data_IF_004586891064
#
_entry.id   IF_004586891064
#
_cell.length_a   1.000
_cell.length_b   1.000
_cell.length_c   1.000
_cell.angle_alpha   90.00
_cell.angle_beta   90.00
_cell.angle_gamma   90.00
#
_symmetry.space_group_name_H-M   'P 1'
#
loop_
_entity.id
_entity.type
_entity.pdbx_description
1 polymer ?
#
# COMPACT_ATOMS: atom_id res chain seq x y z
N UNK A 1 17.96 12.81 2.03
CA UNK A 1 17.37 12.33 3.50
C UNK A 1 16.43 11.79 3.32
N UNK A 2 15.95 10.73 4.14
CA UNK A 2 14.99 9.82 3.98
C UNK A 2 13.85 11.19 4.67
N UNK A 3 12.77 10.97 3.64
CA UNK A 3 11.24 11.79 4.21
C UNK A 3 10.76 10.41 5.14
N UNK A 4 10.37 10.98 6.73
CA UNK A 4 9.55 10.18 7.86
C UNK A 4 8.92 10.90 8.51
N UNK A 5 8.10 10.39 9.03
CA UNK A 5 6.74 11.08 9.86
C UNK A 5 6.24 10.08 10.57
N UNK A 6 4.99 10.26 11.41
CA UNK A 6 4.49 9.77 12.26
C UNK A 6 3.02 8.63 11.08
N UNK A 7 2.02 10.15 10.21
CA UNK A 7 1.84 10.09 9.42
C UNK A 7 0.94 10.19 7.95
N UNK A 8 1.30 9.58 6.95
CA UNK A 8 1.12 9.48 5.68
C UNK A 8 -0.43 9.58 5.19
N UNK A 9 -0.88 10.74 4.45
CA UNK A 9 -1.90 10.52 3.55
C UNK A 9 -1.71 10.35 2.08
N UNK A 10 -2.32 9.20 1.45
CA UNK A 10 -1.99 9.24 -0.16
C UNK A 10 -3.73 9.46 -0.84
N UNK A 11 -3.24 10.37 -1.59
CA UNK A 11 -4.79 10.60 -2.26
C UNK A 11 -4.67 10.43 -3.78
N UNK A 12 -6.06 9.72 -4.13
CA UNK A 12 -6.10 9.24 -5.12
C UNK A 12 -5.51 7.62 -5.43
N UNK A 13 -5.27 6.98 -4.66
CA UNK A 13 -4.60 5.61 -4.29
C UNK A 13 -4.79 5.07 -5.49
N UNK A 14 -5.91 5.04 -6.05
CA UNK A 14 -6.65 3.92 -6.50
C UNK A 14 -6.82 2.47 -6.11
N UNK A 15 -6.53 1.12 -6.71
CA UNK A 15 -6.73 0.07 -6.06
C UNK A 15 -5.68 -0.68 -5.92
N UNK A 16 -4.91 0.30 -5.60
CA UNK A 16 -3.33 -0.21 -5.67
C UNK A 16 -2.28 0.50 -4.37
N UNK A 17 -1.44 -0.78 -4.11
CA UNK A 17 -0.38 -0.93 -2.85
C UNK A 17 0.83 -0.33 -3.14
N UNK A 18 1.36 -0.64 -4.38
CA UNK A 18 3.02 -0.52 -4.83
C UNK A 18 3.52 0.84 -3.81
N UNK A 19 2.98 1.97 -4.05
CA UNK A 19 3.42 3.27 -3.83
C UNK A 19 3.33 3.41 -1.89
N UNK A 20 2.48 2.84 -1.52
CA UNK A 20 3.12 2.24 0.00
C UNK A 20 3.90 1.15 0.64
N UNK A 21 4.60 0.29 -0.20
CA UNK A 21 5.15 -0.68 0.15
C UNK A 21 6.36 -0.21 0.92
N UNK A 22 7.10 1.20 -0.03
CA UNK A 22 8.71 1.73 0.70
C UNK A 22 7.86 2.86 1.84
N UNK A 23 6.63 3.04 2.06
CA UNK A 23 6.42 4.13 3.02
C UNK A 23 6.11 3.77 3.86
N UNK A 24 5.66 2.26 3.87
CA UNK A 24 5.14 1.85 5.23
C UNK A 24 6.81 1.45 6.36
N UNK A 25 7.72 1.64 5.80
CA UNK A 25 8.90 1.21 6.29
C UNK A 25 9.05 2.66 7.13
N UNK A 26 8.87 4.31 6.95
CA UNK A 26 8.80 5.61 7.08
C UNK A 26 7.88 5.94 8.18
N UNK A 27 6.58 5.77 7.94
CA UNK A 27 5.61 6.30 8.28
C UNK A 27 4.17 4.85 9.37
N UNK A 28 4.11 4.88 10.69
CA UNK A 28 3.14 4.13 11.47
C UNK A 28 2.01 4.24 11.07
N UNK A 29 1.53 5.44 10.47
CA UNK A 29 -0.34 5.50 10.41
C UNK A 29 -0.42 5.86 8.77
N UNK A 30 -0.80 5.54 8.00
CA UNK A 30 -1.34 5.15 6.67
C UNK A 30 -2.60 5.55 6.10
N UNK A 31 -2.89 6.36 5.52
CA UNK A 31 -4.25 6.46 5.25
C UNK A 31 -4.54 6.72 3.64
N UNK A 32 -5.09 5.78 2.99
CA UNK A 32 -5.32 6.05 1.60
C UNK A 32 -6.91 6.71 1.29
N UNK A 33 -6.62 7.42 0.36
CA UNK A 33 -8.32 7.71 -0.08
C UNK A 33 -8.46 7.35 -1.96
N UNK A 34 -9.48 7.64 -2.22
CA UNK A 34 -9.79 7.42 -3.29
C UNK A 34 -11.28 8.13 -4.02
N UNK A 35 -11.21 8.39 -5.09
CA UNK A 35 -12.84 9.23 -4.89
C UNK A 35 -13.65 8.01 -5.43
N UNK A 36 -13.23 7.02 -6.07
CA UNK A 36 -14.35 5.91 -6.31
C UNK A 36 -14.61 5.30 -5.46
N UNK A 37 -16.22 4.79 -5.12
CA UNK A 37 -16.11 3.69 -3.97
C UNK A 37 -15.61 2.67 -4.43
N UNK A 38 -15.56 2.47 -5.47
CA UNK A 38 -15.18 1.07 -5.89
C UNK A 38 -13.92 0.39 -5.36
N UNK A 39 -12.52 1.71 -5.85
CA UNK A 39 -11.24 1.35 -5.39
C UNK A 39 -11.12 1.64 -4.30
N UNK A 40 -12.30 2.09 -3.63
CA UNK A 40 -11.95 1.68 -2.13
C UNK A 40 -11.94 0.42 -1.42
N UNK A 41 -13.35 -0.44 -2.04
CA UNK A 41 -13.78 -1.56 -1.44
C UNK A 41 -12.71 -2.59 -2.05
N UNK A 42 -12.18 -2.74 -3.26
CA UNK A 42 -10.56 -3.54 -3.49
C UNK A 42 -9.47 -3.52 -2.25
N UNK A 43 -9.51 -2.06 -1.60
CA UNK A 43 -8.70 -2.53 -0.39
C UNK A 43 -9.19 -2.64 1.16
N UNK A 44 -10.55 -2.83 0.87
CA UNK A 44 -11.43 -3.64 1.90
C UNK A 44 -11.10 -5.19 1.85
N UNK A 45 -11.02 -5.46 0.24
CA UNK A 45 -11.32 -6.85 0.02
C UNK A 45 -9.90 -7.59 0.53
N UNK A 46 -8.94 -6.84 0.21
CA UNK A 46 -7.33 -6.94 0.75
C UNK A 46 -7.25 -7.07 1.64
N UNK A 47 -7.47 -6.37 1.93
CA UNK A 47 -6.88 -5.99 3.67
C UNK A 47 -7.88 -7.00 4.72
N UNK A 48 -9.33 -7.47 4.36
CA UNK A 48 -9.82 -8.68 4.82
C UNK A 48 -9.06 -10.07 4.41
N UNK A 49 -8.75 -10.02 3.92
CA UNK A 49 -7.89 -11.40 3.04
C UNK A 49 -9.10 -12.23 2.10
N UNK A 50 -9.82 -11.45 1.90
CA UNK A 50 -11.07 -11.79 1.49
C UNK A 50 -10.75 -12.92 0.15
N UNK A 51 -11.58 -13.60 -0.91
CA UNK A 51 -11.20 -14.51 -1.69
C UNK A 51 -11.79 -13.21 -2.88
N UNK A 52 -10.71 -13.42 -3.84
CA UNK A 52 -10.56 -12.41 -4.56
C UNK A 52 -10.29 -11.10 -4.79
N UNK A 53 -8.84 -10.50 -3.70
CA UNK A 53 -8.53 -9.76 -3.37
C UNK A 53 -7.27 -10.21 -4.72
N UNK A 54 -6.34 -9.07 -5.18
CA UNK A 54 -5.83 -9.19 -5.88
C UNK A 54 -4.10 -9.22 -5.31
N UNK A 55 -3.46 -10.26 -5.37
CA UNK A 55 -2.60 -10.99 -5.27
C UNK A 55 -1.33 -10.03 -5.53
N UNK A 56 -0.61 -9.77 -4.37
CA UNK A 56 0.37 -8.80 -4.11
C UNK A 56 1.73 -9.09 -4.07
N UNK A 57 1.47 -10.24 -3.99
CA UNK A 57 3.13 -11.17 -3.48
C UNK A 57 4.22 -10.83 -4.13
N UNK A 58 3.72 -10.95 -5.99
CA UNK A 58 5.06 -10.69 -6.91
C UNK A 58 5.80 -9.12 -6.85
N UNK A 59 5.05 -8.32 -6.38
CA UNK A 59 5.13 -7.21 -6.58
C UNK A 59 5.62 -6.59 -5.00
N UNK A 60 5.35 -7.21 -3.89
CA UNK A 60 5.95 -7.61 -2.86
C UNK A 60 7.27 -7.50 -2.50
N UNK A 61 7.31 -8.79 -3.37
CA UNK A 61 8.82 -9.33 -3.52
C UNK A 61 9.89 -8.51 -4.41
N UNK A 62 9.60 -8.10 -5.53
CA UNK A 62 9.91 -6.95 -6.28
C UNK A 62 10.49 -5.89 -4.73
N UNK A 63 9.75 -5.19 -4.74
CA UNK A 63 10.14 -4.33 -3.78
C UNK A 63 11.18 -4.71 -2.69
N UNK A 64 11.18 -5.62 -2.04
CA UNK A 64 11.93 -6.49 -0.84
C UNK A 64 13.15 -6.09 -1.81
N UNK A 65 13.20 -6.81 -2.47
CA UNK A 65 14.74 -7.14 -3.45
C UNK A 65 15.49 -5.94 -4.32
N UNK A 66 14.49 -4.78 -4.18
CA UNK A 66 15.34 -3.48 -4.38
C UNK A 66 15.11 -2.83 -3.25
N UNK A 67 14.94 -2.37 -1.76
CA UNK A 67 14.99 -2.47 -1.10
C UNK A 67 16.42 -3.04 -0.05
N UNK A 68 16.38 -4.06 -0.48
CA UNK A 68 18.12 -5.41 -0.26
C UNK A 68 17.86 -6.32 0.42
N UNK A 69 16.65 -6.80 0.38
CA UNK A 69 16.65 -8.02 1.25
C UNK A 69 17.37 -7.32 2.92
N UNK A 70 16.25 -7.23 3.85
CA UNK A 70 16.78 -7.01 5.39
C UNK A 70 16.91 -8.27 5.85
#
# INVERSE_FOLDING_TARGET
GKVKGDTLIDIGTGPSIYQLLSACEAFKNIIVSDFTDRNREEFNVWLKNQPGAFDWSSVINHVCQLEGDR
#
